data_IF_986284010762
#
_entry.id   IF_986284010762
#
_cell.length_a   1.000
_cell.length_b   1.000
_cell.length_c   1.000
_cell.angle_alpha   90.00
_cell.angle_beta   90.00
_cell.angle_gamma   90.00
#
_symmetry.space_group_name_H-M   'P 1'
#
loop_
_entity.id
_entity.type
_entity.pdbx_description
1 polymer ?
#
# COMPACT_ATOMS: atom_id res chain seq x y z
N UNK A 1 26.37 17.62 26.52
CA UNK A 1 27.06 17.98 24.90
C UNK A 1 26.24 18.67 24.60
N UNK A 2 25.17 18.45 24.11
CA UNK A 2 24.11 18.71 22.88
C UNK A 2 23.57 20.66 23.00
N UNK A 3 23.06 20.73 24.27
CA UNK A 3 22.60 22.14 24.94
C UNK A 3 23.29 22.78 25.03
N UNK A 4 24.68 22.80 24.95
CA UNK A 4 26.35 23.64 25.13
C UNK A 4 25.94 23.54 23.69
N UNK A 5 26.37 22.79 23.01
CA UNK A 5 26.46 22.88 21.65
C UNK A 5 25.64 23.46 20.86
N UNK A 6 24.48 23.47 20.79
CA UNK A 6 23.20 24.20 20.35
C UNK A 6 23.13 25.83 20.62
N UNK A 7 23.42 26.04 21.86
CA UNK A 7 23.52 27.82 22.31
C UNK A 7 24.81 28.16 22.15
N UNK A 8 26.10 27.63 21.72
CA UNK A 8 27.56 27.91 21.28
C UNK A 8 27.16 28.21 19.89
N UNK A 9 26.31 27.83 18.58
CA UNK A 9 26.53 27.59 17.58
C UNK A 9 24.97 28.87 16.54
N UNK A 10 23.87 28.95 17.78
CA UNK A 10 22.66 29.49 18.05
C UNK A 10 22.67 28.53 16.50
N UNK A 11 22.64 27.73 16.94
CA UNK A 11 21.73 26.54 15.77
C UNK A 11 20.23 26.19 16.17
N UNK A 12 19.29 26.45 14.79
CA UNK A 12 17.90 25.97 14.93
C UNK A 12 17.54 24.79 15.62
N UNK A 13 16.58 24.87 16.44
CA UNK A 13 15.68 23.54 17.03
C UNK A 13 16.08 22.33 16.14
N UNK A 14 15.72 22.55 14.37
CA UNK A 14 15.83 21.45 13.11
C UNK A 14 17.16 21.03 13.04
N UNK A 15 17.84 21.88 12.77
CA UNK A 15 19.24 21.69 12.54
C UNK A 15 19.86 20.74 13.68
N UNK A 16 19.33 20.82 15.22
CA UNK A 16 20.23 20.27 16.25
C UNK A 16 19.39 18.48 16.16
N UNK A 17 18.46 19.03 16.02
CA UNK A 17 16.88 17.74 16.31
C UNK A 17 17.53 16.39 14.92
N UNK A 18 17.46 17.25 13.69
CA UNK A 18 18.33 16.28 12.82
C UNK A 18 19.07 15.47 13.07
N UNK A 19 19.86 16.15 12.99
CA UNK A 19 21.82 15.89 13.45
C UNK A 19 21.77 14.69 14.43
N UNK A 20 21.00 14.89 15.73
CA UNK A 20 20.51 14.06 16.52
C UNK A 20 19.94 12.43 16.17
N UNK A 21 18.55 12.57 14.89
CA UNK A 21 17.91 11.64 14.89
C UNK A 21 18.00 11.35 13.23
N UNK A 22 19.65 11.50 12.74
CA UNK A 22 19.88 11.12 11.16
C UNK A 22 20.09 10.02 10.85
N UNK A 23 20.93 9.37 12.67
CA UNK A 23 20.60 7.65 12.63
C UNK A 23 19.20 7.12 12.38
N UNK A 24 18.11 7.71 12.19
CA UNK A 24 16.35 7.09 12.08
C UNK A 24 15.85 7.37 10.71
N UNK A 25 17.07 8.14 10.02
CA UNK A 25 16.84 9.00 8.58
C UNK A 25 15.74 10.10 8.37
N UNK A 26 16.17 10.83 9.59
CA UNK A 26 15.17 11.96 9.79
C UNK A 26 15.26 13.01 8.86
N UNK A 27 14.53 13.70 8.05
CA UNK A 27 15.08 15.05 7.29
C UNK A 27 14.49 16.23 7.92
N UNK A 28 14.99 17.39 7.79
CA UNK A 28 14.58 18.43 8.14
C UNK A 28 13.37 18.81 7.92
N UNK A 29 12.30 18.50 7.01
CA UNK A 29 11.05 18.57 6.66
C UNK A 29 10.33 17.54 7.45
N UNK A 30 10.73 16.37 8.44
CA UNK A 30 10.21 15.52 9.23
C UNK A 30 9.91 16.53 10.64
N UNK A 31 11.21 16.81 11.04
CA UNK A 31 11.60 17.36 12.25
C UNK A 31 10.47 18.77 12.26
N UNK A 32 10.45 19.59 11.34
CA UNK A 32 9.75 20.86 11.30
C UNK A 32 8.46 21.11 11.36
N UNK A 33 8.16 19.61 10.88
CA UNK A 33 6.43 18.86 11.26
C UNK A 33 6.54 18.92 12.38
N UNK A 34 6.94 17.63 13.02
CA UNK A 34 6.80 17.53 14.19
C UNK A 34 6.90 18.87 15.36
N UNK A 35 7.70 19.33 15.49
CA UNK A 35 7.61 21.11 15.88
C UNK A 35 6.59 21.50 15.74
N UNK A 36 6.50 21.79 14.52
CA UNK A 36 5.13 23.03 14.13
C UNK A 36 3.98 22.16 14.94
N UNK A 37 3.79 20.81 15.11
CA UNK A 37 2.77 20.35 15.34
C UNK A 37 2.31 20.19 16.56
N UNK A 38 3.68 20.41 17.79
CA UNK A 38 3.82 20.39 19.05
C UNK A 38 3.64 22.24 19.31
N UNK A 39 3.69 23.19 18.84
CA UNK A 39 4.03 24.55 18.89
C UNK A 39 4.32 24.69 20.00
N UNK A 40 5.85 24.18 20.17
CA UNK A 40 6.51 24.16 21.61
C UNK A 40 6.94 25.57 21.63
N UNK A 41 7.13 26.58 22.09
CA UNK A 41 7.40 28.00 22.18
C UNK A 41 8.99 27.79 22.89
N UNK A 42 8.97 27.47 24.11
CA UNK A 42 10.21 27.34 24.72
C UNK A 42 11.51 27.10 23.94
N UNK A 43 12.80 27.59 24.00
CA UNK A 43 13.95 27.04 23.39
C UNK A 43 14.31 25.65 23.98
N UNK A 44 15.01 25.21 23.32
CA UNK A 44 15.54 23.76 22.86
C UNK A 44 16.48 23.38 24.23
N UNK A 45 17.45 24.26 24.59
CA UNK A 45 17.96 24.36 26.17
C UNK A 45 17.16 24.06 27.41
N UNK A 46 16.13 24.85 27.44
CA UNK A 46 15.07 25.22 28.47
C UNK A 46 13.91 23.75 28.58
N UNK A 47 14.43 22.93 27.44
CA UNK A 47 13.18 21.40 27.32
C UNK A 47 13.83 20.48 28.83
N UNK A 48 13.18 20.60 29.81
CA UNK A 48 12.54 18.98 31.00
C UNK A 48 12.47 18.13 30.09
N UNK A 49 12.50 17.25 30.69
CA UNK A 49 12.02 15.37 30.94
C UNK A 49 10.49 14.97 29.77
N UNK A 50 9.48 16.02 30.52
CA UNK A 50 8.17 15.89 30.08
C UNK A 50 7.86 16.44 28.59
N UNK A 51 8.82 17.46 28.38
CA UNK A 51 8.59 17.95 26.77
C UNK A 51 9.68 17.21 26.07
N UNK A 52 10.90 16.82 26.17
CA UNK A 52 11.35 15.88 25.75
C UNK A 52 10.45 14.61 25.27
N UNK A 53 10.14 13.63 26.35
CA UNK A 53 9.03 12.70 26.10
C UNK A 53 8.01 13.24 24.65
N UNK A 54 7.42 14.40 25.20
CA UNK A 54 6.42 14.33 24.23
C UNK A 54 7.26 14.69 22.82
N UNK A 55 8.35 15.65 22.34
CA UNK A 55 8.72 15.74 20.90
C UNK A 55 9.40 14.19 20.50
N UNK A 56 9.67 13.28 21.58
CA UNK A 56 10.17 11.67 21.00
C UNK A 56 9.01 11.33 20.79
N UNK A 57 7.62 11.32 21.84
CA UNK A 57 6.72 10.50 20.99
C UNK A 57 6.22 10.88 19.49
N UNK A 58 5.84 12.29 19.32
CA UNK A 58 5.68 12.96 18.36
C UNK A 58 6.37 12.91 17.34
N UNK A 59 8.14 12.58 17.54
CA UNK A 59 8.62 12.38 16.28
C UNK A 59 8.16 10.94 15.97
N UNK A 60 7.95 10.15 16.78
CA UNK A 60 7.97 8.76 16.44
C UNK A 60 6.44 8.44 15.69
N UNK A 61 5.39 9.28 16.16
CA UNK A 61 3.93 9.15 15.46
C UNK A 61 4.12 9.43 14.06
N UNK A 62 5.19 10.64 13.74
CA UNK A 62 5.06 11.39 12.71
C UNK A 62 6.20 10.71 11.65
N UNK A 63 7.31 9.78 11.95
CA UNK A 63 8.38 9.46 11.37
C UNK A 63 7.91 7.59 11.00
N UNK A 64 7.67 7.21 11.64
CA UNK A 64 6.89 5.71 11.60
C UNK A 64 5.94 5.74 11.93
N UNK A 65 4.12 6.18 11.06
CA UNK A 65 2.99 5.91 11.33
C UNK A 65 3.12 4.50 10.62
N UNK A 66 2.34 4.01 11.87
CA UNK A 66 1.86 2.30 11.74
C UNK A 66 0.69 2.01 11.72
N UNK A 67 0.33 0.83 11.37
CA UNK A 67 -1.13 0.00 11.44
C UNK A 67 -0.88 -1.15 11.86
N UNK A 68 -1.81 -1.33 12.88
CA UNK A 68 -2.14 -2.42 13.64
C UNK A 68 -3.48 -3.65 12.84
N UNK A 69 -2.31 -4.64 12.33
CA UNK A 69 -2.97 -6.15 11.75
C UNK A 69 -3.15 -7.03 13.02
N UNK A 70 -4.19 -6.47 13.55
CA UNK A 70 -4.94 -7.46 14.84
C UNK A 70 -5.27 -9.20 13.93
N UNK A 71 -4.33 -9.91 14.07
CA UNK A 71 -4.46 -11.35 13.46
C UNK A 71 -5.26 -11.93 14.39
N UNK A 72 -5.63 -13.11 13.84
CA UNK A 72 -5.93 -14.33 14.26
C UNK A 72 -7.78 -13.86 14.48
N UNK A 73 -8.19 -13.69 13.43
CA UNK A 73 -9.75 -13.40 14.08
C UNK A 73 -10.50 -14.37 13.37
N UNK A 74 -10.46 -15.28 12.91
CA UNK A 74 -10.32 -16.77 12.85
C UNK A 74 -10.71 -17.62 14.27
N UNK A 75 -10.46 -17.34 15.12
CA UNK A 75 -10.71 -17.72 16.68
C UNK A 75 -11.88 -17.23 17.00
N UNK A 76 -12.54 -18.08 17.87
CA UNK A 76 -13.46 -18.04 18.46
C UNK A 76 -14.09 -16.65 19.80
N UNK A 77 -12.68 -16.76 20.62
CA UNK A 77 -12.22 -15.94 21.42
C UNK A 77 -11.69 -14.14 20.49
N UNK A 78 -11.81 -14.18 19.62
CA UNK A 78 -10.86 -12.72 19.00
C UNK A 78 -11.80 -11.61 19.63
N UNK A 79 -13.19 -11.58 19.29
CA UNK A 79 -13.53 -10.55 19.29
C UNK A 79 -13.61 -9.86 20.78
N UNK A 80 -13.20 -10.20 21.77
CA UNK A 80 -13.23 -10.02 23.70
C UNK A 80 -11.41 -9.23 23.17
N UNK A 81 -10.80 -9.82 22.47
CA UNK A 81 -9.74 -9.19 22.19
C UNK A 81 -9.29 -8.12 21.40
N UNK A 82 -10.35 -8.21 20.58
CA UNK A 82 -10.14 -6.84 19.13
C UNK A 82 -10.80 -5.30 19.94
N UNK A 83 -11.92 -5.92 20.61
CA UNK A 83 -12.53 -5.12 21.30
C UNK A 83 -12.03 -4.07 22.10
N UNK A 84 -11.08 -4.93 22.92
CA UNK A 84 -10.32 -3.95 24.03
C UNK A 84 -9.17 -3.36 23.61
N UNK A 85 -8.58 -3.39 22.32
CA UNK A 85 -7.66 -3.19 21.43
C UNK A 85 -8.64 -1.60 20.72
N UNK A 86 -9.52 -1.81 20.33
CA UNK A 86 -10.34 -1.24 19.48
C UNK A 86 -10.53 0.28 20.38
N UNK A 87 -10.43 0.12 21.77
CA UNK A 87 -11.08 0.91 22.74
C UNK A 87 -9.46 2.01 23.25
N UNK A 88 -8.60 1.62 22.59
CA UNK A 88 -7.37 2.16 23.17
C UNK A 88 -6.89 2.64 21.57
N UNK A 89 -7.12 2.15 20.43
CA UNK A 89 -6.85 2.62 19.19
C UNK A 89 -7.65 3.39 18.34
N UNK A 90 -7.19 4.25 17.71
CA UNK A 90 -8.48 4.75 16.73
C UNK A 90 -8.44 3.60 15.50
N UNK A 91 -10.11 3.60 15.46
CA UNK A 91 -10.59 2.52 14.09
C UNK A 91 -9.49 2.54 12.88
N UNK A 92 -9.01 3.82 12.46
CA UNK A 92 -8.40 4.37 10.99
C UNK A 92 -6.92 3.36 11.06
N UNK A 93 -6.06 3.29 12.64
CA UNK A 93 -4.59 2.36 12.63
C UNK A 93 -4.86 0.37 12.50
N UNK A 94 -6.40 0.04 12.98
CA UNK A 94 -6.71 -1.22 12.83
C UNK A 94 -6.99 -2.06 11.82
N UNK A 95 -6.49 -2.64 11.66
CA UNK A 95 -7.56 -3.71 10.43
C UNK A 95 -7.58 -4.91 11.03
N UNK A 96 -8.56 -6.00 11.17
CA UNK A 96 -8.91 -7.27 11.23
C UNK A 96 -8.11 -8.02 10.73
N UNK A 97 -7.22 -9.23 10.83
CA UNK A 97 -6.95 -10.23 9.89
C UNK A 97 -6.87 -11.50 10.42
N UNK A 98 -7.06 -12.66 9.17
CA UNK A 98 -6.41 -13.85 9.50
C UNK A 98 -5.29 -14.17 8.32
N UNK A 99 -4.55 -14.49 9.04
CA UNK A 99 -3.17 -14.65 8.20
C UNK A 99 -3.43 -16.03 7.71
N UNK A 100 -3.52 -16.89 8.64
CA UNK A 100 -3.81 -18.21 7.99
C UNK A 100 -4.87 -18.46 7.30
N UNK A 101 -6.12 -17.92 7.00
CA UNK A 101 -6.81 -18.20 6.13
C UNK A 101 -6.23 -17.56 4.55
N UNK A 102 -5.44 -16.36 4.91
CA UNK A 102 -5.08 -16.29 3.76
C UNK A 102 -3.98 -17.10 2.70
N UNK A 103 -3.17 -17.61 3.43
CA UNK A 103 -2.16 -18.39 3.22
C UNK A 103 -2.50 -19.89 2.77
N UNK A 104 -4.01 -20.43 3.59
CA UNK A 104 -4.83 -21.38 3.09
C UNK A 104 -5.33 -21.18 1.67
N UNK A 105 -5.64 -20.19 1.51
CA UNK A 105 -6.70 -19.67 0.36
C UNK A 105 -5.58 -19.51 -0.94
N UNK A 106 -4.42 -18.67 -0.91
CA UNK A 106 -3.27 -18.85 -1.55
C UNK A 106 -2.61 -20.52 -2.15
N UNK A 107 -2.90 -20.51 -0.99
CA UNK A 107 -2.48 -22.47 -1.50
C UNK A 107 -3.40 -22.78 -2.01
N UNK A 108 -4.75 -22.70 -2.17
CA UNK A 108 -5.61 -23.89 -2.92
C UNK A 108 -5.64 -23.06 -4.41
N UNK A 109 -5.08 -21.70 -4.56
CA UNK A 109 -5.13 -21.21 -5.82
C UNK A 109 -4.38 -21.61 -6.24
N UNK A 110 -3.25 -21.82 -5.99
CA UNK A 110 -1.57 -22.31 -6.32
C UNK A 110 -2.16 -23.99 -6.70
N UNK A 111 -2.73 -24.64 -6.12
CA UNK A 111 -3.23 -25.75 -6.39
C UNK A 111 -4.15 -26.22 -7.48
N UNK A 112 -4.75 -24.93 -7.70
CA UNK A 112 -5.70 -24.51 -8.78
C UNK A 112 -7.02 -25.66 -8.30
N UNK A 113 -7.54 -25.33 -7.31
CA UNK A 113 -8.91 -25.83 -6.80
C UNK A 113 -9.75 -24.69 -6.51
N UNK A 114 -9.42 -23.37 -6.41
CA UNK A 114 -10.49 -22.12 -6.09
C UNK A 114 -10.29 -21.10 -7.09
N UNK A 115 -10.93 -20.10 -7.48
CA UNK A 115 -10.16 -18.60 -8.34
C UNK A 115 -10.64 -17.77 -6.71
N UNK A 116 -9.85 -17.06 -6.53
CA UNK A 116 -9.49 -15.89 -4.84
C UNK A 116 -8.53 -15.09 -5.86
N UNK A 117 -9.15 -13.76 -5.65
CA UNK A 117 -8.13 -12.53 -5.69
C UNK A 117 -7.85 -11.81 -4.36
N UNK A 118 -6.71 -11.75 -4.12
CA UNK A 118 -6.41 -11.29 -2.60
C UNK A 118 -7.35 -10.02 -2.13
N UNK A 119 -7.64 -10.06 -1.30
CA UNK A 119 -8.53 -9.11 -0.56
C UNK A 119 -9.97 -8.83 -1.05
N UNK A 120 -10.67 -10.29 -1.87
CA UNK A 120 -11.61 -10.42 -2.50
C UNK A 120 -12.21 -10.72 -1.13
N UNK A 121 -13.82 -11.18 -1.11
CA UNK A 121 -14.76 -11.56 -0.07
C UNK A 121 -15.02 -12.64 -1.06
N UNK A 122 -15.01 -13.21 -2.40
CA UNK A 122 -15.38 -14.10 -3.46
C UNK A 122 -14.32 -14.89 -3.68
N UNK A 123 -14.88 -16.09 -3.35
CA UNK A 123 -14.06 -17.72 -3.35
C UNK A 123 -14.61 -18.42 -4.22
N UNK A 124 -14.29 -18.70 -5.64
CA UNK A 124 -15.17 -19.22 -6.08
C UNK A 124 -14.47 -20.83 -6.73
N UNK A 125 -15.13 -22.11 -6.55
CA UNK A 125 -14.90 -23.20 -6.58
C UNK A 125 -15.41 -23.36 -8.24
N UNK A 126 -14.83 -24.55 -8.54
CA UNK A 126 -15.51 -25.03 -10.09
C UNK A 126 -17.00 -25.15 -10.33
N UNK A 127 -17.34 -25.77 -9.13
CA UNK A 127 -19.03 -26.10 -8.77
C UNK A 127 -19.48 -24.52 -9.08
N UNK A 128 -19.61 -23.56 -8.16
CA UNK A 128 -19.46 -22.15 -8.03
C UNK A 128 -19.79 -21.53 -9.70
N UNK A 129 -18.61 -21.84 -10.57
CA UNK A 129 -18.38 -20.74 -11.83
C UNK A 129 -19.28 -21.85 -12.82
N UNK A 130 -19.44 -23.18 -12.69
CA UNK A 130 -20.34 -23.75 -13.09
C UNK A 130 -22.07 -23.09 -13.61
N UNK A 131 -22.44 -23.38 -12.37
CA UNK A 131 -23.17 -22.43 -11.54
C UNK A 131 -23.75 -21.19 -12.25
N UNK A 132 -22.65 -20.42 -12.42
CA UNK A 132 -22.89 -18.83 -13.09
C UNK A 132 -23.20 -18.91 -14.40
N UNK A 133 -22.63 -20.07 -15.03
CA UNK A 133 -22.58 -20.18 -16.89
C UNK A 133 -21.32 -19.83 -16.93
N UNK A 134 -20.18 -19.90 -16.23
CA UNK A 134 -18.44 -19.64 -16.54
C UNK A 134 -18.06 -21.01 -16.99
N UNK A 135 -17.68 -21.19 -18.06
CA UNK A 135 -16.72 -22.16 -18.15
C UNK A 135 -15.38 -22.33 -17.86
N UNK A 136 -15.37 -23.09 -16.47
CA UNK A 136 -14.26 -23.00 -15.55
C UNK A 136 -12.68 -23.56 -16.61
N UNK A 137 -12.94 -23.89 -17.82
CA UNK A 137 -11.60 -24.46 -18.46
C UNK A 137 -11.54 -22.80 -19.77
N UNK A 138 -12.44 -21.95 -19.97
CA UNK A 138 -12.61 -21.37 -20.58
C UNK A 138 -11.33 -19.78 -20.63
N UNK A 139 -11.11 -19.93 -19.20
CA UNK A 139 -9.91 -18.70 -18.45
C UNK A 139 -8.37 -19.41 -18.32
N UNK A 140 -8.61 -20.87 -18.46
CA UNK A 140 -7.37 -21.50 -18.85
C UNK A 140 -7.30 -22.13 -16.90
N UNK A 141 -8.17 -21.80 -16.86
CA UNK A 141 -8.13 -22.52 -14.63
C UNK A 141 -8.36 -23.43 -14.49
N UNK A 142 -8.67 -24.31 -15.50
CA UNK A 142 -8.66 -25.86 -15.26
C UNK A 142 -9.16 -26.62 -13.75
N UNK A 143 -9.90 -26.02 -13.03
CA UNK A 143 -9.59 -26.26 -11.91
C UNK A 143 -10.59 -27.21 -11.55
N UNK A 144 -9.39 -27.91 -10.30
CA UNK A 144 -9.49 -29.20 -9.93
C UNK A 144 -11.09 -29.55 -9.17
N UNK A 145 -11.70 -30.91 -8.93
CA UNK A 145 -12.67 -30.89 -8.14
C UNK A 145 -11.85 -31.33 -6.93
N UNK A 146 -13.08 -31.16 -5.58
CA UNK A 146 -12.51 -30.65 -4.62
C UNK A 146 -13.48 -32.16 -3.66
N UNK A 147 -12.25 -32.45 -2.72
CA UNK A 147 -13.13 -33.86 -1.61
C UNK A 147 -13.87 -32.92 -0.60
N UNK A 148 -14.97 -33.30 -0.29
CA UNK A 148 -15.95 -33.08 0.54
C UNK A 148 -15.02 -32.25 2.27
N UNK A 149 -14.23 -32.82 2.40
CA UNK A 149 -13.32 -32.05 3.49
C UNK A 149 -12.95 -31.02 3.38
N UNK A 150 -12.43 -31.12 1.75
CA UNK A 150 -12.04 -29.65 1.37
C UNK A 150 -12.91 -28.75 1.25
N UNK A 151 -13.79 -28.94 0.60
CA UNK A 151 -15.03 -28.26 0.62
C UNK A 151 -15.65 -27.59 2.18
N UNK A 152 -15.93 -28.40 3.07
CA UNK A 152 -16.16 -27.91 4.07
C UNK A 152 -14.97 -27.29 4.74
N UNK A 153 -14.20 -26.95 4.84
CA UNK A 153 -13.06 -26.24 5.36
C UNK A 153 -13.05 -25.28 4.18
N UNK A 154 -13.26 -24.71 3.26
CA UNK A 154 -13.37 -23.39 2.82
C UNK A 154 -14.93 -22.32 3.11
N UNK A 155 -15.84 -23.20 2.91
CA UNK A 155 -17.07 -23.37 3.96
C UNK A 155 -16.93 -22.34 5.00
N UNK A 156 -16.32 -22.76 6.16
CA UNK A 156 -16.17 -22.25 7.50
C UNK A 156 -15.41 -21.45 7.34
N UNK A 157 -14.24 -21.31 6.58
CA UNK A 157 -13.53 -20.14 6.45
C UNK A 157 -14.23 -19.08 5.79
N UNK A 158 -15.39 -19.28 4.91
CA UNK A 158 -15.98 -17.92 4.49
C UNK A 158 -17.11 -17.67 5.38
N UNK A 159 -17.75 -18.23 6.03
CA UNK A 159 -18.60 -18.00 7.48
C UNK A 159 -17.96 -17.29 8.56
N UNK A 160 -16.83 -17.83 8.76
CA UNK A 160 -16.15 -17.39 9.83
C UNK A 160 -15.13 -15.86 9.91
N UNK A 161 -14.70 -15.82 8.67
CA UNK A 161 -13.72 -14.69 8.19
C UNK A 161 -14.36 -14.02 7.13
N UNK A 162 -14.66 -14.36 5.90
CA UNK A 162 -15.05 -13.80 4.64
C UNK A 162 -16.54 -13.00 4.97
N UNK A 163 -18.03 -13.67 4.93
CA UNK A 163 -18.98 -13.02 5.58
C UNK A 163 -18.90 -12.10 6.36
N UNK A 164 -17.97 -12.35 7.88
CA UNK A 164 -18.19 -11.78 8.79
C UNK A 164 -17.09 -9.84 8.37
N UNK A 165 -16.18 -10.57 7.70
CA UNK A 165 -15.16 -8.95 8.06
C UNK A 165 -14.84 -9.18 6.60
N UNK A 166 -15.50 -9.30 5.46
CA UNK A 166 -15.12 -8.71 4.01
C UNK A 166 -14.02 -9.24 3.25
N UNK A 167 -12.90 -9.73 3.98
CA UNK A 167 -11.70 -10.07 3.54
C UNK A 167 -10.89 -10.86 4.37
N UNK A 168 -10.20 -11.51 4.13
CA UNK A 168 -8.90 -11.48 5.13
C UNK A 168 -8.29 -10.98 5.93
N UNK A 169 -8.36 -9.49 5.64
CA UNK A 169 -7.08 -8.29 6.00
C UNK A 169 -6.22 -8.49 6.05
N UNK A 170 -5.19 -9.32 5.64
CA UNK A 170 -4.27 -8.76 5.12
C UNK A 170 -3.82 -7.80 3.93
N UNK A 171 -4.62 -8.25 2.74
CA UNK A 171 -4.04 -7.11 1.66
C UNK A 171 -4.57 -5.72 1.97
N UNK A 172 -5.57 -5.26 3.29
CA UNK A 172 -6.54 -4.03 3.49
C UNK A 172 -5.30 -3.91 4.33
N UNK A 173 -4.09 -4.21 4.97
CA UNK A 173 -3.14 -3.88 5.77
C UNK A 173 -2.29 -3.12 5.07
N UNK A 174 -1.66 -3.91 3.56
CA UNK A 174 -0.94 -3.16 2.82
C UNK A 174 -1.55 -1.53 1.91
N UNK A 175 -3.20 -1.81 2.00
CA UNK A 175 -3.71 -0.87 1.21
C UNK A 175 -3.49 0.64 2.30
N UNK A 176 -4.17 -0.20 3.56
CA UNK A 176 -3.88 1.28 4.64
C UNK A 176 -2.66 1.66 4.76
N UNK A 177 -1.36 0.99 5.01
CA UNK A 177 -0.01 1.47 5.03
C UNK A 177 0.12 2.06 3.78
N UNK A 178 -0.51 2.12 2.81
CA UNK A 178 -0.21 2.94 1.19
C UNK A 178 -0.73 3.95 1.73
N UNK A 179 -1.90 4.61 1.85
CA UNK A 179 -2.41 5.12 2.42
C UNK A 179 -2.00 6.06 3.70
N UNK A 180 -1.95 5.74 4.63
CA UNK A 180 -1.32 6.18 5.47
C UNK A 180 0.18 7.10 5.26
N UNK A 181 0.96 6.06 4.04
CA UNK A 181 1.95 6.83 3.51
C UNK A 181 1.87 7.79 2.72
N UNK A 182 0.60 8.17 2.13
CA UNK A 182 -0.18 9.00 1.17
C UNK A 182 0.26 8.71 0.13
N UNK A 183 0.64 7.00 -0.47
CA UNK A 183 1.16 6.69 -1.62
C UNK A 183 0.01 7.16 -2.34
N UNK A 184 0.18 7.09 -3.88
CA UNK A 184 -0.51 6.96 -5.18
C UNK A 184 0.34 6.01 -6.04
N UNK A 185 -0.83 5.05 -6.39
CA UNK A 185 -0.50 3.60 -7.27
C UNK A 185 -0.50 4.53 -8.83
N UNK A 186 0.80 4.19 -9.54
CA UNK A 186 0.64 4.81 -10.93
C UNK A 186 1.12 3.85 -11.75
N UNK A 187 0.56 3.73 -12.74
CA UNK A 187 0.68 2.33 -13.73
C UNK A 187 0.79 2.71 -15.15
N UNK A 188 2.49 2.63 -15.55
CA UNK A 188 3.07 2.65 -16.19
C UNK A 188 2.83 1.94 -17.62
N UNK A 189 2.16 2.08 -18.88
CA UNK A 189 1.83 0.95 -20.08
C UNK A 189 2.26 1.73 -20.91
N UNK A 190 2.84 0.76 -22.27
CA UNK A 190 3.29 1.00 -23.20
C UNK A 190 2.07 1.61 -24.29
N UNK A 191 0.78 1.01 -24.33
CA UNK A 191 -0.51 1.67 -24.79
C UNK A 191 -1.59 1.87 -23.94
N UNK A 192 -1.87 3.04 -23.95
CA UNK A 192 -3.16 3.49 -23.26
C UNK A 192 -4.44 2.94 -24.26
N UNK A 193 -4.70 2.43 -24.90
CA UNK A 193 -6.18 2.43 -25.75
C UNK A 193 -6.24 0.64 -25.24
N UNK A 194 -4.62 -0.48 -25.33
CA UNK A 194 -4.67 -1.51 -24.73
C UNK A 194 -4.17 -2.02 -22.80
N UNK A 195 -3.74 -0.60 -22.42
CA UNK A 195 -3.16 -0.72 -21.35
C UNK A 195 -2.42 -2.32 -21.25
N UNK A 196 -1.34 -2.53 -22.62
CA UNK A 196 -0.62 -3.71 -22.59
C UNK A 196 0.97 -2.70 -21.92
N UNK A 197 1.44 -3.82 -21.12
CA UNK A 197 3.12 -3.55 -20.90
C UNK A 197 4.04 -4.01 -22.51
N UNK A 198 3.66 -4.37 -22.98
CA UNK A 198 4.66 -4.78 -24.21
C UNK A 198 3.94 -5.37 -25.61
N UNK A 199 5.02 -5.89 -26.50
CA UNK A 199 4.71 -6.83 -27.53
C UNK A 199 4.34 -8.62 -26.82
N UNK A 200 3.25 -8.90 -27.38
CA UNK A 200 2.63 -10.28 -27.35
C UNK A 200 4.01 -10.75 -27.54
N UNK A 201 4.12 -11.95 -26.93
CA UNK A 201 4.88 -12.94 -26.95
C UNK A 201 4.60 -13.58 -28.33
N UNK A 202 5.28 -14.93 -29.44
CA UNK A 202 5.19 -14.80 -30.35
C UNK A 202 4.24 -16.14 -30.02
N UNK A 203 2.48 -15.63 -30.81
CA UNK A 203 1.92 -16.84 -30.22
C UNK A 203 0.33 -15.85 -30.31
N UNK A 204 -0.77 -17.01 -29.69
CA UNK A 204 -2.20 -15.95 -29.15
C UNK A 204 -1.72 -15.06 -27.58
N UNK A 205 -0.53 -15.61 -26.97
CA UNK A 205 -0.45 -15.00 -25.93
C UNK A 205 -0.42 -12.90 -25.93
N UNK A 206 -1.46 -12.31 -25.28
CA UNK A 206 -2.06 -11.51 -25.22
C UNK A 206 -1.01 -10.46 -24.03
N UNK A 207 -0.53 -9.46 -24.87
CA UNK A 207 0.66 -8.42 -23.45
C UNK A 207 -0.52 -8.58 -22.17
N UNK A 208 0.37 -8.46 -21.05
CA UNK A 208 0.34 -8.38 -19.89
C UNK A 208 -0.60 -7.09 -19.86
N UNK A 209 -1.54 -6.53 -18.97
CA UNK A 209 -2.19 -5.69 -18.86
C UNK A 209 -2.00 -5.31 -17.52
N UNK A 210 -1.71 -3.78 -17.45
CA UNK A 210 -1.14 -3.01 -16.02
C UNK A 210 -0.22 -4.19 -15.38
N UNK A 211 1.22 -4.48 -16.09
CA UNK A 211 1.98 -5.83 -15.27
C UNK A 211 2.93 -4.69 -14.39
N UNK A 212 2.95 -3.48 -14.73
CA UNK A 212 3.84 -2.59 -13.69
C UNK A 212 3.06 -1.69 -12.80
N UNK A 213 3.32 -1.21 -11.53
CA UNK A 213 2.64 -0.52 -10.95
C UNK A 213 3.76 0.46 -9.82
N UNK A 214 3.97 1.54 -9.94
CA UNK A 214 4.75 2.43 -9.11
C UNK A 214 4.25 3.05 -8.11
N UNK A 215 4.75 3.27 -6.78
CA UNK A 215 4.33 4.18 -6.27
C UNK A 215 4.96 5.46 -5.88
N UNK A 216 4.18 6.34 -6.09
CA UNK A 216 4.57 7.85 -5.16
C UNK A 216 3.81 8.32 -4.16
N UNK A 217 4.66 9.61 -3.83
CA UNK A 217 4.37 10.33 -2.90
C UNK A 217 2.90 11.63 -3.26
N UNK A 218 2.11 11.45 -2.51
CA UNK A 218 0.89 12.61 -2.75
C UNK A 218 1.84 13.84 -2.93
N UNK A 219 0.84 14.46 -4.29
CA UNK A 219 1.35 15.57 -4.66
C UNK A 219 2.77 15.17 -5.79
N UNK A 220 3.08 13.97 -6.14
CA UNK A 220 4.44 13.75 -7.47
C UNK A 220 3.48 14.41 -8.58
N UNK A 221 4.44 14.65 -9.62
CA UNK A 221 4.12 15.03 -10.99
C UNK A 221 4.68 14.12 -11.59
N UNK A 222 3.94 13.91 -12.71
CA UNK A 222 3.80 12.90 -14.25
C UNK A 222 5.42 13.18 -14.20
N UNK A 223 6.63 14.23 -14.42
CA UNK A 223 8.33 14.03 -14.45
C UNK A 223 8.50 13.39 -13.44
N UNK A 224 7.96 13.30 -12.25
CA UNK A 224 8.36 12.57 -10.91
C UNK A 224 8.51 11.00 -11.28
N UNK A 225 7.50 10.68 -11.89
CA UNK A 225 6.93 9.28 -12.17
C UNK A 225 8.26 9.14 -12.88
N UNK A 226 7.89 9.93 -14.77
CA UNK A 226 8.95 9.32 -15.37
C UNK A 226 10.03 9.21 -14.96
N UNK A 227 10.50 10.49 -14.22
CA UNK A 227 12.36 9.80 -13.74
C UNK A 227 12.23 8.44 -12.64
N UNK A 228 11.70 8.28 -12.40
CA UNK A 228 11.66 7.03 -11.68
C UNK A 228 11.42 6.04 -12.43
N UNK A 229 10.80 5.84 -13.46
CA UNK A 229 10.67 4.79 -14.10
C UNK A 229 11.87 4.26 -14.85
N UNK A 230 12.07 5.70 -15.83
CA UNK A 230 12.82 5.95 -17.16
C UNK A 230 14.25 6.45 -16.92
N UNK A 231 14.15 6.73 -15.41
CA UNK A 231 15.84 7.43 -15.23
C UNK A 231 15.91 8.77 -15.88
N UNK A 232 17.29 9.05 -16.43
CA UNK A 232 17.34 10.12 -17.18
C UNK A 232 17.25 10.25 -18.62
N UNK A 233 16.33 9.56 -19.23
CA UNK A 233 16.46 9.31 -20.83
C UNK A 233 15.65 10.30 -21.07
N UNK A 234 15.66 11.10 -22.48
CA UNK A 234 15.00 11.89 -22.90
C UNK A 234 13.77 11.87 -23.21
N UNK A 235 12.49 12.68 -22.35
CA UNK A 235 11.09 12.30 -22.53
C UNK A 235 11.01 13.18 -23.85
N UNK A 236 10.26 12.47 -24.69
CA UNK A 236 9.36 13.18 -25.92
C UNK A 236 7.74 13.68 -25.61
N UNK A 237 6.44 13.30 -25.18
CA UNK A 237 6.16 13.05 -24.72
C UNK A 237 5.56 12.13 -24.03
N UNK A 238 4.13 12.70 -23.14
CA UNK A 238 3.34 11.59 -22.04
C UNK A 238 1.78 11.55 -22.55
N UNK A 239 1.40 10.22 -22.67
CA UNK A 239 -0.13 10.27 -22.76
C UNK A 239 -0.47 9.83 -21.56
N UNK A 240 -2.00 10.28 -21.11
CA UNK A 240 -2.71 9.38 -20.28
C UNK A 240 -4.41 9.13 -20.98
N UNK A 241 -5.04 8.02 -20.10
CA UNK A 241 -6.19 7.51 -20.32
C UNK A 241 -7.12 8.69 -21.33
N UNK A 242 -7.75 7.82 -22.58
CA UNK A 242 -8.24 8.86 -23.78
C UNK A 242 -7.60 9.19 -24.63
N UNK A 243 -5.60 8.78 -24.60
CA UNK A 243 -5.18 9.29 -25.26
C UNK A 243 -4.31 10.79 -25.19
N UNK A 244 -4.94 11.68 -24.16
CA UNK A 244 -4.89 12.79 -23.86
C UNK A 244 -3.21 12.94 -23.58
N UNK A 245 -2.72 14.38 -24.20
CA UNK A 245 -1.43 14.54 -23.66
C UNK A 245 -1.43 15.23 -22.43
N UNK A 246 -0.31 14.61 -21.30
CA UNK A 246 -0.24 15.52 -20.25
C UNK A 246 1.18 16.09 -19.86
N UNK A 247 1.26 17.19 -19.40
CA UNK A 247 2.56 17.85 -18.89
C UNK A 247 3.66 17.15 -18.14
N UNK A 248 4.96 17.18 -17.65
CA UNK A 248 5.74 17.16 -16.84
C UNK A 248 5.33 17.42 -15.57
N UNK A 249 4.80 18.53 -15.54
CA UNK A 249 4.17 19.89 -14.28
C UNK A 249 2.86 18.83 -13.95
N UNK A 250 2.04 18.49 -14.51
CA UNK A 250 0.80 17.77 -14.23
C UNK A 250 1.05 16.52 -13.08
N UNK A 251 0.07 17.27 -12.37
CA UNK A 251 0.35 16.12 -10.82
C UNK A 251 -0.62 15.37 -10.95
N UNK A 252 0.10 13.59 -10.40
CA UNK A 252 -0.66 12.10 -10.12
C UNK A 252 -1.63 12.46 -9.24
N UNK A 253 -2.41 11.76 -9.47
CA UNK A 253 -3.45 11.00 -8.24
C UNK A 253 -4.47 9.78 -8.74
N UNK A 254 -5.06 9.45 -7.58
CA UNK A 254 -5.90 7.94 -8.03
C UNK A 254 -7.38 9.21 -8.80
N UNK A 255 -7.22 8.40 -10.11
CA UNK A 255 -8.13 8.82 -11.31
C UNK A 255 -7.72 9.97 -11.98
N UNK A 256 -6.43 10.06 -11.71
CA UNK A 256 -5.95 11.86 -12.55
C UNK A 256 -4.45 10.98 -12.86
N UNK A 257 -4.22 10.73 -14.20
CA UNK A 257 -3.29 10.54 -14.63
C UNK A 257 -2.04 9.51 -13.53
N UNK A 258 -2.96 8.72 -13.66
CA UNK A 258 -2.66 6.99 -13.10
C UNK A 258 -1.93 6.00 -13.73
N UNK A 259 -2.53 6.06 -14.70
CA UNK A 259 -2.66 5.77 -16.25
C UNK A 259 -1.16 6.03 -17.19
N UNK A 260 -0.08 5.99 -17.33
CA UNK A 260 0.75 6.89 -18.32
C UNK A 260 1.66 6.05 -19.26
N UNK A 261 1.90 6.87 -20.33
CA UNK A 261 2.20 6.32 -21.59
C UNK A 261 3.65 7.20 -21.92
N UNK A 262 4.47 6.55 -21.49
CA UNK A 262 5.96 7.71 -21.81
C UNK A 262 6.24 7.02 -23.24
N UNK A 263 6.39 7.92 -23.96
CA UNK A 263 7.23 8.17 -25.05
C UNK A 263 8.47 8.58 -25.13
N UNK A 264 9.92 7.77 -25.10
CA UNK A 264 11.14 8.60 -25.36
C UNK A 264 11.50 8.83 -26.50
N UNK A 265 12.11 10.35 -26.58
CA UNK A 265 12.90 10.67 -27.55
C UNK A 265 14.07 10.25 -27.82
N UNK A 266 14.52 11.09 -29.76
CA UNK A 266 15.87 10.04 -29.96
C UNK A 266 16.67 11.02 -29.32
N UNK A 267 17.77 10.50 -28.44
CA UNK A 267 19.04 11.49 -27.78
C UNK A 267 19.64 11.80 -28.84
#
# INVERSE_FOLDING_TARGET
>A
GVKRRHAAIKASNVDTLQGQFSGYGATGTIIARTLDRLAIKQPLQDWENETIEQVVNAFVDEKFPTVLALNKIDHPDADKNVSKIARLVPPERIVLCSAISEVFLRRLVKQEYIRYIPGSEFVDSREDLLELGEDPDAAGSGLKEMDEKLKTRIENLKDMVLYRFGSTGVNQVLTRASELLGLVAVFPVRNIGTFGSGEAGTGAERAAVFRDCVLVKKGSTVGDVYRKVMGDAPLAFVETVGGIRVSEEDEVGPGKNDILSFKVGRG
#
